data_IF_606143384607
#
_entry.id   IF_606143384607
#
_cell.length_a   1.000
_cell.length_b   1.000
_cell.length_c   1.000
_cell.angle_alpha   90.00
_cell.angle_beta   90.00
_cell.angle_gamma   90.00
#
_symmetry.space_group_name_H-M   'P 1'
#
loop_
_entity.id
_entity.type
_entity.pdbx_description
1 polymer ?
#
# COMPACT_ATOMS: atom_id res chain seq x y z
N UNK A 1 -0.50 1.73 -6.42
CA UNK A 1 -1.37 1.86 -4.97
C UNK A 1 -2.73 1.46 -5.48
N UNK A 2 -3.74 1.99 -6.53
CA UNK A 2 -5.20 1.44 -6.94
C UNK A 2 -4.95 0.13 -6.89
N UNK A 3 -3.79 -0.56 -7.83
CA UNK A 3 -3.56 -1.97 -7.56
C UNK A 3 -3.95 -2.66 -6.97
N UNK A 4 -3.70 -2.09 -5.89
CA UNK A 4 -3.13 -2.59 -4.10
C UNK A 4 -4.03 -2.69 -3.67
N UNK A 5 -5.42 -1.17 -3.87
CA UNK A 5 -6.62 -1.29 -3.35
C UNK A 5 -7.53 -2.88 -3.87
N UNK A 6 -7.44 -2.59 -5.01
CA UNK A 6 -8.45 -3.72 -6.07
C UNK A 6 -8.00 -4.94 -5.66
N UNK A 7 -6.94 -5.43 -5.54
CA UNK A 7 -6.33 -6.70 -5.41
C UNK A 7 -6.70 -6.98 -3.93
N UNK A 8 -6.85 -6.30 -2.95
CA UNK A 8 -7.32 -6.12 -1.45
C UNK A 8 -8.82 -6.51 -1.42
N UNK A 9 -9.60 -5.24 -2.31
CA UNK A 9 -10.82 -5.64 -2.64
C UNK A 9 -11.65 -7.01 -3.36
N UNK A 10 -10.89 -7.57 -3.89
CA UNK A 10 -11.25 -8.69 -5.10
C UNK A 10 -10.49 -10.14 -3.68
N UNK A 11 -9.73 -9.73 -2.87
CA UNK A 11 -9.41 -11.07 -1.81
C UNK A 11 -10.80 -10.95 -0.79
N UNK A 12 -10.92 -9.65 -0.37
CA UNK A 12 -12.10 -10.08 0.23
C UNK A 12 -13.62 -10.30 0.08
N UNK A 13 -13.65 -9.94 -1.58
CA UNK A 13 -14.92 -10.51 -1.92
C UNK A 13 -15.08 -12.29 -2.03
N UNK A 14 -13.72 -12.45 -2.22
CA UNK A 14 -13.85 -14.00 -1.99
C UNK A 14 -13.53 -14.70 -1.00
N UNK A 15 -12.93 -14.26 0.35
CA UNK A 15 -13.30 -14.14 1.69
C UNK A 15 -14.60 -14.69 2.38
N UNK A 16 -15.22 -13.17 2.05
CA UNK A 16 -16.65 -12.74 2.86
C UNK A 16 -17.40 -12.67 2.07
N UNK A 17 -17.37 -13.04 1.02
CA UNK A 17 -18.94 -13.01 -0.12
C UNK A 17 -19.24 -11.51 -0.02
N UNK A 18 -18.30 -10.21 0.24
CA UNK A 18 -18.66 -9.14 0.18
C UNK A 18 -17.36 -7.83 -0.16
N UNK A 19 -17.50 -6.95 -0.64
CA UNK A 19 -17.08 -5.51 -0.37
C UNK A 19 -17.08 -4.61 0.56
N UNK A 20 -15.68 -3.94 0.75
CA UNK A 20 -15.41 -3.06 1.96
C UNK A 20 -16.77 -1.77 1.53
N UNK A 21 -17.73 -1.55 2.50
CA UNK A 21 -17.85 -0.17 2.14
C UNK A 21 -17.22 1.09 1.88
N UNK A 22 -17.52 2.03 1.21
CA UNK A 22 -16.74 2.89 0.58
C UNK A 22 -16.72 3.79 2.06
N UNK A 23 -15.42 4.66 1.99
CA UNK A 23 -15.02 5.69 2.89
C UNK A 23 -14.57 5.01 4.05
N UNK A 24 -15.30 4.05 4.33
CA UNK A 24 -14.75 3.07 5.73
C UNK A 24 -12.98 3.11 6.21
N UNK A 25 -12.60 3.19 7.24
CA UNK A 25 -11.20 3.03 7.64
C UNK A 25 -10.65 1.33 7.55
N UNK A 26 -10.04 0.91 7.07
CA UNK A 26 -9.48 -0.41 7.40
C UNK A 26 -9.73 -1.15 8.62
N UNK A 27 -10.00 -1.81 9.09
CA UNK A 27 -9.55 -3.00 10.33
C UNK A 27 -8.19 -3.37 10.49
N UNK A 28 -7.85 -3.60 11.56
CA UNK A 28 -6.46 -4.49 11.75
C UNK A 28 -5.78 -5.51 10.80
N UNK A 29 -7.05 -6.46 10.30
CA UNK A 29 -6.79 -7.40 9.48
C UNK A 29 -6.30 -6.65 7.98
N UNK A 30 -7.63 -6.29 7.83
CA UNK A 30 -7.65 -5.63 6.15
C UNK A 30 -6.38 -4.70 5.68
N UNK A 31 -6.01 -3.97 6.99
CA UNK A 31 -4.18 -3.17 7.01
C UNK A 31 -3.24 -4.28 6.79
N UNK A 32 -3.68 -5.33 8.00
CA UNK A 32 -2.25 -6.75 7.59
C UNK A 32 -2.70 -7.21 5.90
N UNK A 33 -4.19 -7.40 5.45
CA UNK A 33 -3.70 -8.28 4.39
C UNK A 33 -3.45 -6.69 2.93
N UNK A 34 -3.80 -5.47 3.29
CA UNK A 34 -3.40 -4.24 2.38
C UNK A 34 -1.55 -4.20 2.31
N UNK A 35 -0.72 -4.35 3.78
CA UNK A 35 0.56 -4.27 3.88
C UNK A 35 0.93 -5.56 3.19
N UNK A 36 0.62 -6.88 3.26
CA UNK A 36 1.04 -7.60 2.26
C UNK A 36 1.41 -7.49 0.83
N UNK A 37 0.00 -7.26 0.22
CA UNK A 37 -0.21 -7.07 -1.01
C UNK A 37 0.70 -6.21 -1.54
N UNK A 38 0.81 -5.20 -1.15
CA UNK A 38 1.75 -3.46 -1.59
C UNK A 38 3.43 -4.05 -1.26
N UNK A 39 3.69 -5.27 -0.25
CA UNK A 39 4.75 -5.93 0.12
C UNK A 39 5.25 -6.62 -1.49
N UNK A 40 4.33 -7.79 -1.31
CA UNK A 40 4.31 -9.05 -2.35
C UNK A 40 3.83 -8.48 -3.87
N UNK A 41 3.33 -7.68 -4.17
CA UNK A 41 2.39 -7.26 -5.43
C UNK A 41 2.99 -6.14 -6.29
N UNK A 42 4.05 -6.53 -7.18
CA UNK A 42 4.64 -5.81 -8.17
C UNK A 42 5.79 -6.35 -8.35
N UNK A 43 7.28 -5.68 -9.05
CA UNK A 43 8.36 -6.19 -9.11
C UNK A 43 9.29 -5.34 -8.10
N UNK A 44 8.94 -5.87 -6.96
CA UNK A 44 10.20 -5.72 -5.77
C UNK A 44 10.95 -5.97 -5.74
N UNK A 45 11.19 -7.36 -6.12
CA UNK A 45 12.26 -8.25 -6.12
C UNK A 45 13.36 -7.55 -7.31
N UNK A 46 12.92 -7.68 -8.74
CA UNK A 46 13.19 -7.01 -9.90
C UNK A 46 13.61 -5.80 -9.52
N UNK A 47 12.98 -4.76 -8.76
CA UNK A 47 13.80 -3.62 -8.46
C UNK A 47 14.74 -3.20 -7.68
N UNK A 48 14.53 -4.71 -6.32
CA UNK A 48 16.21 -4.49 -5.30
C UNK A 48 17.14 -5.05 -6.52
N UNK A 49 16.65 -6.39 -7.36
CA UNK A 49 17.84 -6.73 -8.21
C UNK A 49 18.67 -5.27 -8.65
N UNK A 50 18.25 -4.74 -9.10
CA UNK A 50 18.42 -3.59 -10.42
C UNK A 50 19.13 -2.19 -9.33
N UNK A 51 18.33 -1.98 -8.26
CA UNK A 51 18.76 -0.76 -7.92
C UNK A 51 19.97 -1.45 -6.30
N UNK A 52 19.27 -1.99 -6.13
CA UNK A 52 20.00 -2.38 -4.38
C UNK A 52 18.86 -1.91 -3.29
N UNK A 53 18.06 -1.41 -3.67
CA UNK A 53 16.88 -0.79 -2.16
C UNK A 53 15.88 -1.85 -2.82
N UNK A 54 14.95 -2.37 -1.61
CA UNK A 54 13.36 -2.66 -2.04
C UNK A 54 12.49 -1.74 -2.04
N UNK A 55 11.38 -1.73 -2.90
CA UNK A 55 10.22 -0.92 -2.86
C UNK A 55 10.38 -0.19 -4.31
N UNK A 56 8.65 -0.39 -4.84
CA UNK A 56 8.51 -0.17 -5.98
C UNK A 56 7.43 1.42 -6.23
N UNK A 57 6.57 1.47 -5.26
CA UNK A 57 5.62 2.31 -5.14
C UNK A 57 6.19 4.02 -4.83
N UNK A 58 5.45 4.75 -5.68
CA UNK A 58 5.60 6.27 -5.49
C UNK A 58 5.29 6.58 -3.96
N UNK A 59 5.30 6.73 -3.01
CA UNK A 59 5.08 7.09 -1.35
C UNK A 59 5.23 8.55 -1.74
N UNK A 60 4.25 9.41 -1.65
CA UNK A 60 4.28 10.62 -1.45
C UNK A 60 3.60 11.68 -0.29
N UNK A 61 4.42 12.15 0.24
CA UNK A 61 4.19 13.27 1.35
C UNK A 61 3.69 14.14 0.37
N UNK A 62 2.52 14.31 0.16
CA UNK A 62 1.83 15.66 -0.36
C UNK A 62 1.80 17.33 1.31
N UNK A 63 2.23 18.37 0.26
CA UNK A 63 2.00 19.39 1.00
C UNK A 63 0.83 19.64 1.65
N UNK A 64 -0.13 19.35 1.23
CA UNK A 64 -1.14 19.60 1.52
C UNK A 64 -2.04 18.23 2.23
N UNK A 65 -1.86 18.74 3.31
CA UNK A 65 -2.29 17.51 4.50
C UNK A 65 -3.77 16.65 4.31
N UNK A 66 -4.50 17.28 3.82
CA UNK A 66 -6.06 17.13 2.90
C UNK A 66 -5.97 15.95 1.96
N UNK A 67 -4.84 15.88 1.59
CA UNK A 67 -4.71 14.89 0.34
C UNK A 67 -3.35 13.70 0.90
N UNK A 68 -2.51 13.90 1.59
CA UNK A 68 -1.81 13.04 2.44
C UNK A 68 -2.40 12.49 3.27
N UNK A 69 -3.90 11.82 4.09
CA UNK A 69 -4.24 11.51 4.65
C UNK A 69 -4.85 10.13 4.51
N UNK A 70 -4.88 9.72 2.76
CA UNK A 70 -5.06 8.87 2.46
C UNK A 70 -4.40 7.35 2.54
N UNK A 71 -3.07 7.21 2.07
CA UNK A 71 -2.58 6.28 1.84
C UNK A 71 -1.45 5.64 3.21
N UNK A 72 -1.00 6.90 3.88
CA UNK A 72 -0.08 6.73 5.65
C UNK A 72 -0.76 5.96 6.35
N UNK A 73 -2.20 6.70 6.24
CA UNK A 73 -3.44 5.89 7.20
C UNK A 73 -3.86 4.46 7.01
N UNK A 74 -3.59 4.47 5.85
CA UNK A 74 -4.27 3.36 5.31
C UNK A 74 -3.11 2.39 5.73
N UNK A 75 -1.98 2.14 5.49
CA UNK A 75 -1.08 1.44 5.83
C UNK A 75 -1.11 1.41 7.35
N UNK A 76 -1.01 2.41 7.61
CA UNK A 76 -0.76 2.39 9.32
C UNK A 76 0.89 1.93 9.70
N UNK A 77 1.66 1.30 9.38
CA UNK A 77 2.83 1.03 9.49
C UNK A 77 4.00 1.69 9.07
N UNK A 78 4.75 2.79 9.72
CA UNK A 78 5.64 3.40 9.10
C UNK A 78 6.90 2.55 8.45
N UNK A 79 7.29 1.16 9.09
CA UNK A 79 8.11 0.43 8.45
C UNK A 79 7.34 0.05 7.04
N UNK A 80 6.15 -0.44 6.88
CA UNK A 80 6.45 -0.88 5.80
C UNK A 80 5.94 -0.12 4.92
N UNK A 81 5.52 1.45 5.10
CA UNK A 81 5.66 2.52 4.81
C UNK A 81 6.97 3.16 3.95
N UNK A 82 7.41 2.46 4.70
CA UNK A 82 9.32 3.14 4.50
C UNK A 82 9.76 1.78 3.08
N UNK A 83 9.53 0.79 3.66
CA UNK A 83 9.87 -0.35 2.68
C UNK A 83 9.18 -0.55 1.12
N UNK A 84 7.90 -0.09 1.19
CA UNK A 84 7.24 0.18 -0.29
C UNK A 84 7.78 1.23 -0.73
N UNK A 85 8.13 2.12 -0.34
CA UNK A 85 8.64 3.63 -1.02
C UNK A 85 10.00 3.77 -1.62
N UNK A 86 10.63 2.61 -1.54
CA UNK A 86 11.98 2.33 -1.63
C UNK A 86 12.66 3.71 -2.00
N UNK A 87 13.30 3.95 -3.08
CA UNK A 87 14.22 5.14 -3.51
C UNK A 87 13.42 6.35 -4.17
N UNK A 88 12.07 6.45 -3.61
CA UNK A 88 11.59 7.25 -4.12
C UNK A 88 11.30 8.31 -3.23
N UNK A 89 11.94 9.51 -3.44
CA UNK A 89 12.84 10.87 -3.21
C UNK A 89 11.93 11.64 -3.73
N UNK A 90 11.20 12.58 -3.12
CA UNK A 90 10.81 13.16 -4.09
C UNK A 90 11.59 14.61 -4.89
N UNK A 91 11.50 13.96 -6.69
CA UNK A 91 11.40 15.38 -7.23
C UNK A 91 10.06 16.15 -7.45
#
# INVERSE_FOLDING_TARGET
>A
MQDAEIKREIIRKHETGQFSQLNSKLSSEEKRLFSTILMNSGNMEIQEMNTGVPGNKVMKKLPLSSLELSYSERIGDPKIWNMVKGYSSFV
#
